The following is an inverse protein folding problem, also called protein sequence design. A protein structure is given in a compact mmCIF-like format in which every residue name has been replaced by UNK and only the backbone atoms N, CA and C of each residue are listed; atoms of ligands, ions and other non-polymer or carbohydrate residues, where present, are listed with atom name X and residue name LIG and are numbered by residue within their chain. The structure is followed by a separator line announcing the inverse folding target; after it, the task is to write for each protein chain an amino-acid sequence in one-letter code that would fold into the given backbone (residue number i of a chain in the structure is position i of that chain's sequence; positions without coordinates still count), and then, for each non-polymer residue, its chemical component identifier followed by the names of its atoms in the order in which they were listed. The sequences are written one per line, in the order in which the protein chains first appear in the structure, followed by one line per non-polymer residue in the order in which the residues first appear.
data_IF_313595046661
#
_entry.id   IF_313595046661
#
_cell.length_a   1.000
_cell.length_b   1.000
_cell.length_c   1.000
_cell.angle_alpha   90.00
_cell.angle_beta   90.00
_cell.angle_gamma   90.00
#
_symmetry.space_group_name_H-M   'P 1'
#
loop_
_entity.id
_entity.type
_entity.pdbx_description
1 polymer ?
#
# COMPACT_ATOMS: atom_id res chain seq x y z
N UNK A 1 1.67 3.96 19.42
CA UNK A 1 3.23 4.47 20.46
C UNK A 1 2.98 5.66 20.61
N UNK A 2 3.70 6.21 22.20
CA UNK A 2 3.64 7.76 22.06
C UNK A 2 4.19 8.39 20.50
N UNK A 3 5.23 8.09 19.65
CA UNK A 3 5.95 8.34 18.78
C UNK A 3 5.21 8.07 17.92
N UNK A 4 3.98 7.45 17.39
CA UNK A 4 2.95 7.41 15.94
C UNK A 4 1.84 8.46 16.11
N UNK A 5 1.86 9.55 17.90
CA UNK A 5 1.23 10.74 17.31
C UNK A 5 2.24 11.85 16.97
N UNK A 6 3.20 11.56 16.86
CA UNK A 6 4.15 12.90 16.55
C UNK A 6 4.10 13.37 15.64
N UNK A 7 3.82 12.68 14.32
CA UNK A 7 4.01 13.35 12.85
C UNK A 7 2.50 13.61 12.91
N UNK A 8 1.68 13.44 13.07
CA UNK A 8 0.35 14.07 13.43
C UNK A 8 0.04 15.38 13.82
N UNK A 9 0.78 15.25 15.31
CA UNK A 9 1.00 16.56 16.59
C UNK A 9 1.55 17.72 15.48
N UNK A 10 3.00 17.20 14.89
CA UNK A 10 3.82 18.34 14.12
C UNK A 10 2.83 18.93 13.05
N UNK A 11 1.71 17.59 11.82
CA UNK A 11 1.60 18.25 11.09
C UNK A 11 0.22 19.13 11.11
N UNK A 12 -0.75 18.90 12.20
CA UNK A 12 -1.19 19.86 13.09
C UNK A 12 -0.48 20.91 13.55
N UNK A 13 0.15 21.24 14.53
CA UNK A 13 0.74 22.42 14.65
C UNK A 13 1.44 23.17 13.46
N UNK A 14 1.61 23.10 12.62
CA UNK A 14 2.17 23.51 11.41
C UNK A 14 0.62 24.08 10.62
N UNK A 15 -0.11 23.07 10.79
CA UNK A 15 -1.94 23.24 9.91
C UNK A 15 -1.49 24.61 10.44
N UNK A 16 -1.96 24.59 11.86
CA UNK A 16 -2.59 25.80 12.78
C UNK A 16 -2.05 27.06 12.82
N UNK A 17 -0.63 26.77 12.14
CA UNK A 17 0.38 27.94 12.31
C UNK A 17 0.09 28.49 10.79
N UNK A 18 0.04 27.86 9.84
CA UNK A 18 0.59 28.17 8.69
C UNK A 18 -0.72 28.22 7.25
N UNK A 19 -2.07 27.00 7.62
CA UNK A 19 -2.90 27.30 6.73
C UNK A 19 -2.86 26.12 6.08
N UNK A 20 -1.45 26.06 5.24
CA UNK A 20 -1.01 25.25 4.63
C UNK A 20 -1.43 23.83 4.92
N UNK A 21 -1.44 22.61 3.95
CA UNK A 21 -2.20 21.50 4.04
C UNK A 21 -0.31 20.63 4.27
N UNK A 22 -0.39 19.71 5.23
CA UNK A 22 0.60 18.91 5.37
C UNK A 22 0.06 17.10 5.23
N UNK A 23 1.22 16.57 5.26
CA UNK A 23 0.93 15.12 4.75
C UNK A 23 2.19 14.06 6.04
N UNK A 24 1.31 13.23 6.34
CA UNK A 24 2.13 12.89 7.34
C UNK A 24 1.61 11.28 7.49
N UNK A 25 2.46 10.60 8.06
CA UNK A 25 2.22 8.56 7.90
C UNK A 25 1.88 8.30 9.64
N UNK A 26 0.88 7.97 10.00
CA UNK A 26 0.59 7.07 11.06
C UNK A 26 0.16 6.00 11.50
N UNK A 27 0.40 5.06 12.57
CA UNK A 27 -0.34 3.81 12.42
C UNK A 27 -1.95 3.95 13.29
N UNK A 28 -2.79 3.37 12.61
CA UNK A 28 -4.41 3.59 13.12
C UNK A 28 -4.46 2.17 13.33
N UNK A 29 -4.71 1.55 15.14
CA UNK A 29 -5.69 1.16 15.69
C UNK A 29 -7.24 0.61 14.97
N UNK A 30 -7.34 -0.01 14.14
CA UNK A 30 -9.15 -0.64 14.25
C UNK A 30 -9.38 -1.40 15.48
N UNK A 31 -10.97 -1.22 15.41
CA UNK A 31 -11.51 -1.66 16.49
C UNK A 31 -11.41 -3.54 16.25
N UNK A 32 -11.68 -3.76 15.72
CA UNK A 32 -10.84 -5.18 15.75
C UNK A 32 -9.61 -5.64 16.41
N UNK A 33 -8.06 -4.61 16.66
CA UNK A 33 -7.24 -4.74 17.37
C UNK A 33 -6.54 -4.80 15.83
N UNK A 34 -6.69 -4.54 14.91
CA UNK A 34 -5.91 -4.71 13.46
C UNK A 34 -5.11 -3.55 13.57
N UNK A 35 -3.40 -3.42 13.49
CA UNK A 35 -2.55 -2.30 13.10
C UNK A 35 -2.44 -2.13 11.60
N UNK A 36 -2.89 -0.88 11.11
CA UNK A 36 -2.58 -0.45 9.48
C UNK A 36 -1.88 0.33 9.44
N UNK A 37 -0.79 0.82 8.86
CA UNK A 37 -0.26 1.70 8.29
C UNK A 37 -0.95 3.10 7.23
N UNK A 38 -1.01 4.08 7.89
CA UNK A 38 -2.32 5.11 7.34
C UNK A 38 -1.25 6.34 6.91
N UNK A 39 -1.51 6.90 5.62
CA UNK A 39 -1.32 8.04 4.87
C UNK A 39 -2.26 9.04 5.39
N UNK A 40 -2.04 9.97 6.10
CA UNK A 40 -2.82 11.14 6.07
C UNK A 40 -2.92 12.81 5.45
N UNK A 41 -3.60 13.37 4.87
CA UNK A 41 -3.23 14.41 4.58
C UNK A 41 -4.32 15.33 5.56
N UNK A 42 -3.53 16.77 6.06
CA UNK A 42 -4.76 17.57 7.53
C UNK A 42 -4.32 18.83 6.41
N UNK A 43 -5.61 19.71 6.55
CA UNK A 43 -5.12 21.21 6.26
C UNK A 43 -6.00 22.17 7.09
N UNK A 44 -5.83 23.37 6.85
CA UNK A 44 -6.44 24.39 7.99
C UNK A 44 -7.76 25.54 7.26
N UNK A 45 -9.05 25.00 7.75
CA UNK A 45 -9.93 26.18 7.42
C UNK A 45 -9.64 27.34 8.19
N UNK A 46 -9.39 28.45 7.24
CA UNK A 46 -9.34 29.72 7.49
C UNK A 46 -10.11 30.73 7.23
N UNK A 47 -10.75 31.16 8.15
CA UNK A 47 -11.54 32.10 8.25
C UNK A 47 -11.10 33.77 7.22
N UNK A 48 -13.01 34.62 7.36
CA UNK A 48 -12.12 35.91 6.40
C UNK A 48 -10.86 36.74 7.18
N UNK A 49 -10.32 36.29 8.42
CA UNK A 49 -9.55 36.85 8.72
C UNK A 49 -8.03 36.16 8.57
N UNK A 50 -8.39 34.92 8.13
CA UNK A 50 -6.75 34.97 7.74
C UNK A 50 -6.56 33.53 8.98
N UNK A 51 -6.85 33.56 9.74
CA UNK A 51 -7.08 32.59 11.09
C UNK A 51 -8.04 31.39 11.12
N UNK A 52 -6.90 30.15 11.17
CA UNK A 52 -6.90 28.92 11.37
C UNK A 52 -8.21 28.45 12.07
N UNK A 53 -9.45 28.03 11.61
CA UNK A 53 -10.63 28.26 12.97
C UNK A 53 -10.79 25.83 12.91
N UNK A 54 -10.48 25.37 11.84
CA UNK A 54 -11.13 24.07 11.95
C UNK A 54 -10.01 23.45 11.25
N UNK A 55 -9.40 22.10 11.77
CA UNK A 55 -8.63 21.38 10.87
C UNK A 55 -9.64 20.36 10.05
N UNK A 56 -8.93 19.67 8.75
CA UNK A 56 -10.00 18.64 7.95
C UNK A 56 -9.03 17.85 7.74
N UNK A 57 -8.71 16.67 7.55
CA UNK A 57 -7.93 15.66 7.76
C UNK A 57 -8.99 14.56 6.87
N UNK A 58 -7.76 13.61 5.53
CA UNK A 58 -8.08 12.40 5.23
C UNK A 58 -7.18 11.07 5.86
N UNK A 59 -7.58 10.64 5.91
CA UNK A 59 -6.66 8.94 6.05
C UNK A 59 -6.93 7.88 4.82
N UNK A 60 -5.79 7.54 4.22
CA UNK A 60 -5.84 6.15 3.55
C UNK A 60 -5.03 5.49 4.10
N UNK A 61 -5.73 4.21 3.80
CA UNK A 61 -5.08 2.76 4.40
C UNK A 61 -3.96 2.78 3.13
N UNK A 62 -2.69 2.12 3.61
CA UNK A 62 -1.40 2.00 3.29
C UNK A 62 -0.71 0.99 2.67
N UNK A 63 -1.09 0.11 4.41
CA UNK A 63 -0.68 -0.87 4.79
C UNK A 63 0.15 -1.68 3.83
N UNK A 64 -0.68 -2.06 2.46
CA UNK A 64 0.32 -3.15 1.54
C UNK A 64 0.99 -2.21 0.81
N UNK A 65 1.11 -1.29 0.46
CA UNK A 65 2.32 -0.75 -0.23
C UNK A 65 2.89 -0.02 0.42
N UNK A 66 3.21 -0.43 1.98
CA UNK A 66 3.88 0.01 3.10
C UNK A 66 5.42 -0.84 3.17
N UNK A 67 4.52 -2.25 3.31
CA UNK A 67 4.82 -3.42 3.00
C UNK A 67 5.45 -3.52 1.80
N UNK A 68 5.05 -3.52 0.59
CA UNK A 68 6.00 -3.43 -0.34
C UNK A 68 7.35 -2.84 -0.64
N UNK A 69 6.88 -1.61 -0.26
CA UNK A 69 8.04 -0.66 0.48
C UNK A 69 9.02 -0.58 1.00
N UNK A 70 8.86 -1.91 1.85
CA UNK A 70 9.84 -1.77 2.94
C UNK A 70 10.49 -3.46 2.20
N UNK A 71 9.87 -4.53 2.13
CA UNK A 71 9.93 -5.75 1.31
C UNK A 71 9.90 -6.01 0.29
N UNK A 72 10.49 -5.56 -1.11
CA UNK A 72 10.39 -5.12 -2.17
C UNK A 72 10.83 -6.58 -2.46
N UNK A 73 11.75 -7.48 -2.32
CA UNK A 73 11.64 -8.94 -2.93
C UNK A 73 10.82 -10.14 -2.34
N UNK A 74 10.47 -9.73 -0.84
CA UNK A 74 8.87 -10.40 -0.49
C UNK A 74 7.76 -10.54 -1.64
N UNK A 75 7.80 -9.01 -2.04
CA UNK A 75 6.83 -8.73 -2.83
C UNK A 75 6.20 -8.91 -4.11
N UNK A 76 7.71 -9.06 -4.74
CA UNK A 76 7.97 -9.70 -6.05
C UNK A 76 7.85 -11.52 -5.79
N UNK A 77 8.15 -11.70 -5.29
CA UNK A 77 8.48 -13.36 -4.56
C UNK A 77 7.17 -13.81 -4.70
N UNK A 78 5.82 -13.03 -3.75
CA UNK A 78 4.81 -13.70 -3.72
C UNK A 78 3.88 -13.05 -4.59
N UNK A 79 4.38 -11.88 -5.19
CA UNK A 79 3.12 -11.87 -7.07
C UNK A 79 3.87 -13.10 -7.78
N UNK A 80 5.13 -13.13 -7.76
CA UNK A 80 5.40 -14.73 -8.40
C UNK A 80 4.48 -15.99 -8.27
N UNK A 81 5.09 -15.83 -7.02
CA UNK A 81 4.60 -17.51 -6.64
C UNK A 81 2.76 -17.42 -6.82
N UNK A 82 1.97 -16.22 -6.60
CA UNK A 82 0.57 -16.46 -7.00
C UNK A 82 0.43 -16.42 -8.50
N UNK A 83 0.98 -15.45 -9.44
CA UNK A 83 0.98 -16.05 -11.01
C UNK A 83 1.23 -17.37 -10.83
N UNK A 84 2.10 -17.88 -10.24
CA UNK A 84 2.55 -19.39 -10.72
C UNK A 84 1.33 -20.31 -9.97
N UNK A 85 0.98 -20.07 -8.88
CA UNK A 85 -0.67 -20.66 -8.66
C UNK A 85 -1.89 -20.88 -9.55
N UNK A 86 -1.82 -19.28 -10.15
CA UNK A 86 -3.01 -19.24 -11.32
C UNK A 86 -2.64 -19.82 -12.03
N UNK A 87 -1.18 -20.09 -12.27
CA UNK A 87 -0.73 -20.29 -13.74
C UNK A 87 -0.75 -22.24 -13.95
N UNK A 88 -0.72 -22.76 -12.73
CA UNK A 88 -0.97 -24.30 -12.60
C UNK A 88 -2.27 -24.64 -12.78
N UNK A 89 -3.00 -23.93 -11.83
CA UNK A 89 -4.45 -23.87 -11.57
C UNK A 89 -5.28 -23.94 -12.89
N UNK A 90 -4.69 -23.24 -14.38
CA UNK A 90 -5.36 -23.24 -15.20
C UNK A 90 -6.10 -24.43 -15.82
N UNK A 91 -7.23 -24.74 -16.50
CA UNK A 91 -7.53 -25.69 -17.00
C UNK A 91 -6.72 -25.91 -18.20
N UNK A 92 -6.44 -24.39 -18.90
CA UNK A 92 -6.14 -24.91 -20.57
C UNK A 92 -4.57 -25.07 -20.49
N UNK A 93 -4.16 -25.49 -21.27
CA UNK A 93 -2.52 -25.41 -21.10
C UNK A 93 -1.94 -24.25 -21.37
N UNK A 94 -0.91 -23.80 -20.47
CA UNK A 94 0.02 -22.81 -20.67
C UNK A 94 1.35 -22.63 -20.14
N UNK A 95 1.99 -22.13 -21.10
CA UNK A 95 3.58 -22.13 -21.38
C UNK A 95 3.89 -20.34 -20.83
N UNK A 96 5.12 -20.61 -20.07
CA UNK A 96 5.75 -19.11 -19.83
C UNK A 96 6.78 -19.26 -20.60
N UNK A 97 7.08 -18.40 -21.15
CA UNK A 97 8.28 -17.82 -22.03
C UNK A 97 9.26 -17.03 -21.45
N UNK A 98 10.59 -16.49 -22.01
CA UNK A 98 11.25 -15.59 -21.69
C UNK A 98 11.21 -14.71 -22.89
N UNK A 99 11.75 -13.46 -23.24
CA UNK A 99 12.01 -12.80 -23.89
C UNK A 99 12.67 -13.00 -25.36
N UNK A 100 13.47 -14.40 -25.18
CA UNK A 100 14.25 -14.96 -25.76
C UNK A 100 12.98 -16.19 -26.34
N UNK A 101 12.13 -16.21 -26.25
CA UNK A 101 10.76 -17.62 -26.38
C UNK A 101 11.32 -18.97 -25.72
N UNK A 102 12.86 -18.93 -24.74
CA UNK A 102 12.63 -20.54 -23.96
C UNK A 102 11.72 -20.54 -23.28
N UNK A 103 10.98 -21.80 -23.21
CA UNK A 103 10.02 -22.07 -21.80
C UNK A 103 10.91 -22.26 -20.73
N UNK A 104 10.39 -21.14 -19.79
CA UNK A 104 10.71 -20.90 -18.51
C UNK A 104 9.67 -22.32 -17.29
N UNK A 105 8.33 -22.55 -17.98
CA UNK A 105 7.51 -23.25 -17.26
C UNK A 105 6.27 -23.52 -17.96
N UNK A 106 5.75 -24.80 -17.92
CA UNK A 106 4.41 -25.21 -18.16
C UNK A 106 3.34 -25.50 -16.91
N UNK A 107 2.73 -25.36 -17.48
CA UNK A 107 1.33 -26.41 -15.99
C UNK A 107 1.00 -27.34 -16.53
N UNK A 108 0.57 -28.32 -15.50
CA UNK A 108 -0.47 -29.59 -14.91
C UNK A 108 -0.70 -29.88 -17.00
N UNK A 109 -1.46 -28.74 -17.02
CA UNK A 109 -2.66 -29.39 -18.21
C UNK A 109 -1.42 -29.47 -19.72
N UNK A 110 -0.52 -28.31 -19.49
CA UNK A 110 0.21 -28.43 -21.02
C UNK A 110 1.24 -30.01 -20.54
N UNK A 111 1.34 -30.45 -19.34
CA UNK A 111 2.33 -31.41 -19.40
C UNK A 111 1.37 -32.45 -19.75
N UNK A 112 -0.06 -32.73 -19.31
CA UNK A 112 -0.78 -33.90 -19.68
C UNK A 112 -0.99 -33.79 -20.60
N UNK A 113 -1.08 -32.66 -21.60
CA UNK A 113 -0.91 -32.44 -23.05
C UNK A 113 0.18 -33.16 -23.91
N UNK A 114 1.18 -33.02 -23.32
CA UNK A 114 2.67 -33.10 -24.36
C UNK A 114 3.19 -34.39 -23.91
N UNK A 115 2.45 -35.08 -22.78
CA UNK A 115 3.08 -36.86 -22.00
C UNK A 115 3.95 -36.62 -20.75
#
# INVERSE_FOLDING_TARGET
MEEDREPLNVALREVLRTGEPRAFVCHAFRPDGRLRVCRGQLGGVQDETGACRLTRGALWNTTLEDVVRHNPDDSIERGLNELLTLVEAAPNPLLLVDSMQRILRVNHATEEMFG
#
